data_IF_977934909586
#
_entry.id   IF_977934909586
#
_cell.length_a   1.000
_cell.length_b   1.000
_cell.length_c   1.000
_cell.angle_alpha   90.00
_cell.angle_beta   90.00
_cell.angle_gamma   90.00
#
_symmetry.space_group_name_H-M   'P 1'
#
loop_
_entity.id
_entity.type
_entity.pdbx_description
1 polymer ?
#
# COMPACT_ATOMS: atom_id res chain seq x y z
N UNK A 1 6.27 14.28 -7.94
CA UNK A 1 6.86 13.35 -7.33
C UNK A 1 5.24 12.41 -6.85
N UNK A 2 5.61 10.88 -7.94
CA UNK A 2 4.60 9.98 -7.90
C UNK A 2 5.01 8.76 -7.28
N UNK A 3 4.02 8.47 -6.27
CA UNK A 3 4.47 7.13 -5.15
C UNK A 3 3.30 5.87 -5.21
N UNK A 4 3.36 4.83 -4.76
CA UNK A 4 2.71 3.82 -4.43
C UNK A 4 2.71 3.59 -3.03
N UNK A 5 1.48 3.53 -2.79
CA UNK A 5 1.33 3.04 -1.37
C UNK A 5 0.58 1.96 -1.38
N UNK A 6 0.44 0.77 -0.49
CA UNK A 6 -0.21 -0.31 -0.15
C UNK A 6 -0.60 -0.67 1.33
N UNK A 7 -1.73 -0.76 1.61
CA UNK A 7 -1.98 -1.23 2.87
C UNK A 7 -2.70 -2.93 2.94
N UNK A 8 -2.19 -3.84 4.06
CA UNK A 8 -2.23 -5.14 3.83
C UNK A 8 -2.92 -5.54 4.93
N UNK A 9 -3.54 -6.48 5.01
CA UNK A 9 -3.89 -7.09 6.03
C UNK A 9 -3.60 -7.17 7.64
N UNK A 10 -2.86 -6.97 7.65
CA UNK A 10 -1.56 -6.61 9.38
C UNK A 10 -2.45 -5.75 10.14
N UNK A 11 -1.97 -5.89 11.30
CA UNK A 11 -2.53 -5.05 12.54
C UNK A 11 -2.01 -3.61 12.23
N UNK A 12 -2.00 -2.59 12.47
CA UNK A 12 -1.05 -1.26 12.55
C UNK A 12 -1.85 -0.16 11.27
N UNK A 13 -3.37 -0.30 11.16
CA UNK A 13 -3.69 0.37 10.01
C UNK A 13 -3.52 2.09 10.21
N UNK A 14 -3.42 2.52 11.50
CA UNK A 14 -2.98 3.98 12.08
C UNK A 14 -1.63 4.41 11.92
N UNK A 15 -0.25 3.58 11.27
CA UNK A 15 0.56 3.72 10.84
C UNK A 15 0.57 4.04 9.38
N UNK A 16 -0.88 3.14 8.81
CA UNK A 16 -0.63 3.48 7.08
C UNK A 16 -1.25 4.72 6.75
N UNK A 17 -2.20 5.12 7.98
CA UNK A 17 -3.07 6.60 8.40
C UNK A 17 -1.86 7.78 8.24
N UNK A 18 -0.84 7.11 9.23
CA UNK A 18 -0.23 8.76 9.44
C UNK A 18 1.15 8.54 8.64
N UNK A 19 1.67 7.77 8.03
CA UNK A 19 2.37 7.58 6.45
C UNK A 19 1.30 8.42 5.61
N UNK A 20 0.77 7.77 5.20
CA UNK A 20 0.06 9.09 4.10
C UNK A 20 -0.42 10.55 4.32
N UNK A 21 -0.82 11.17 5.84
CA UNK A 21 -0.78 12.27 6.08
C UNK A 21 0.80 12.76 6.08
N UNK A 22 1.35 12.42 6.72
CA UNK A 22 3.10 12.41 6.62
C UNK A 22 3.34 13.12 4.67
N UNK A 23 3.02 11.76 4.18
CA UNK A 23 3.16 12.56 2.85
C UNK A 23 2.70 13.37 2.28
N UNK A 24 1.10 13.48 2.69
CA UNK A 24 0.53 14.70 2.05
C UNK A 24 1.07 16.11 2.70
N UNK A 25 1.47 16.03 3.88
CA UNK A 25 1.74 17.22 4.61
C UNK A 25 3.08 17.66 3.99
N UNK A 26 3.89 16.51 3.05
CA UNK A 26 5.62 17.19 3.07
C UNK A 26 5.52 17.63 1.68
N UNK A 27 4.63 17.69 0.82
CA UNK A 27 4.15 18.97 -0.48
C UNK A 27 4.94 17.93 -1.90
N UNK A 28 5.84 17.42 -1.00
CA UNK A 28 7.12 16.32 -2.09
C UNK A 28 6.12 15.34 -3.30
N UNK A 29 5.22 15.12 -2.58
CA UNK A 29 4.63 14.22 -3.26
C UNK A 29 3.19 14.65 -4.28
N UNK A 30 3.18 14.54 -5.43
CA UNK A 30 2.09 15.03 -6.39
C UNK A 30 0.51 14.18 -6.31
N UNK A 31 1.24 12.82 -6.25
CA UNK A 31 0.07 11.67 -6.59
C UNK A 31 0.28 10.49 -5.65
N UNK A 32 -0.06 9.75 -5.10
CA UNK A 32 0.02 8.63 -4.27
C UNK A 32 -1.10 7.32 -5.04
N UNK A 33 -0.62 7.00 -5.33
CA UNK A 33 -1.13 5.51 -5.76
C UNK A 33 -1.93 4.66 -4.61
N UNK A 34 -2.75 4.82 -3.93
CA UNK A 34 -3.53 3.34 -2.66
C UNK A 34 -3.87 2.96 -3.18
N UNK A 35 -3.42 1.22 -3.17
CA UNK A 35 -4.14 -0.26 -2.96
C UNK A 35 -4.04 -0.54 -1.35
N UNK A 36 -5.40 -1.38 -1.49
CA UNK A 36 -5.86 -1.76 -0.07
C UNK A 36 -5.87 -3.30 -0.62
N UNK A 37 -5.58 -4.41 0.50
CA UNK A 37 -5.96 -5.34 0.36
C UNK A 37 -7.39 -5.72 0.81
N UNK A 38 -8.39 -6.71 0.71
CA UNK A 38 -9.49 -6.94 1.24
C UNK A 38 -9.42 -7.05 2.69
N UNK A 39 -8.66 -7.84 3.45
CA UNK A 39 -8.42 -7.86 4.87
C UNK A 39 -7.68 -7.17 5.80
N UNK A 40 -6.74 -5.77 4.92
CA UNK A 40 -6.97 -4.33 5.39
C UNK A 40 -8.20 -3.46 5.70
N UNK A 41 -9.05 -3.46 4.71
CA UNK A 41 -10.20 -2.83 4.78
C UNK A 41 -11.20 -3.45 6.16
N UNK A 42 -10.96 -4.38 6.31
CA UNK A 42 -11.16 -5.41 7.38
C UNK A 42 -10.96 -5.00 8.90
N UNK A 43 -9.11 -5.12 8.83
CA UNK A 43 -8.48 -4.62 9.71
C UNK A 43 -9.17 -3.22 10.15
N UNK A 44 -9.05 -2.02 9.19
CA UNK A 44 -9.43 -1.05 9.46
C UNK A 44 -10.30 -0.41 9.94
N UNK A 45 -11.88 -1.28 9.53
CA UNK A 45 -12.78 -1.44 10.65
C UNK A 45 -12.92 -1.72 12.11
N UNK A 46 -11.88 -2.51 12.17
CA UNK A 46 -11.99 -3.30 13.65
C UNK A 46 -10.76 -1.96 14.76
N UNK A 47 -9.99 -1.46 14.42
CA UNK A 47 -9.07 -1.26 15.02
C UNK A 47 -9.34 0.81 14.89
N UNK A 48 -10.24 1.30 13.68
CA UNK A 48 -10.51 2.84 13.85
C UNK A 48 -12.12 2.74 13.83
N UNK A 49 -12.41 1.58 13.31
CA UNK A 49 -13.74 2.10 13.33
C UNK A 49 -14.49 2.39 11.83
N UNK A 50 -13.99 2.57 10.76
CA UNK A 50 -13.51 2.75 10.09
C UNK A 50 -14.10 2.09 8.50
N UNK A 51 -14.61 1.98 7.69
CA UNK A 51 -15.29 1.04 6.87
C UNK A 51 -14.50 1.98 5.50
N UNK A 52 -13.04 1.57 4.66
CA UNK A 52 -12.45 1.11 3.93
C UNK A 52 -12.65 0.60 2.71
N UNK A 53 -13.76 -0.10 2.47
CA UNK A 53 -14.17 -1.17 2.01
C UNK A 53 -14.68 -0.22 0.38
N UNK A 54 -13.31 -0.49 -0.97
CA UNK A 54 -14.13 0.00 -1.93
C UNK A 54 -14.39 1.31 -1.67
N UNK A 55 -12.74 2.49 -1.38
CA UNK A 55 -13.29 3.50 -0.85
C UNK A 55 -13.73 4.41 -2.18
N UNK A 56 -14.46 5.56 -2.20
CA UNK A 56 -14.28 6.64 -3.10
C UNK A 56 -13.36 7.75 -2.71
N UNK A 57 -12.79 8.96 -3.02
CA UNK A 57 -11.65 10.05 -2.87
C UNK A 57 -12.41 10.67 -1.73
N UNK A 58 -13.83 10.64 -1.63
CA UNK A 58 -14.43 12.08 -0.47
C UNK A 58 -14.25 11.03 1.00
N UNK A 59 -14.08 10.04 0.90
CA UNK A 59 -14.27 9.02 2.18
C UNK A 59 -12.38 9.06 2.30
N UNK A 60 -11.98 8.41 1.46
CA UNK A 60 -10.21 8.51 1.26
C UNK A 60 -9.79 10.07 1.93
N UNK A 61 -10.03 11.25 1.28
CA UNK A 61 -9.82 12.38 1.83
C UNK A 61 -10.27 12.75 3.23
N UNK A 62 -11.45 12.37 3.52
CA UNK A 62 -11.63 12.89 5.02
C UNK A 62 -11.54 11.44 5.95
N UNK A 63 -11.43 10.52 5.62
CA UNK A 63 -9.96 9.82 6.77
C UNK A 63 -8.31 10.19 6.70
N UNK A 64 -8.20 10.75 6.18
CA UNK A 64 -6.60 11.30 5.86
C UNK A 64 -7.08 13.16 6.50
N UNK A 65 -8.28 13.41 6.77
CA UNK A 65 -8.22 14.83 7.25
C UNK A 65 -7.45 15.90 6.09
N UNK A 66 -7.73 15.41 4.64
CA UNK A 66 -7.75 16.22 3.56
C UNK A 66 -8.67 16.74 2.97
N UNK A 67 -8.61 17.99 2.25
CA UNK A 67 -9.45 18.73 1.98
C UNK A 67 -10.36 17.61 0.86
N UNK A 68 -11.84 17.67 0.69
CA UNK A 68 -12.68 17.41 -0.09
C UNK A 68 -12.33 17.23 -1.59
N UNK A 69 -11.47 18.04 -1.79
CA UNK A 69 -11.37 18.04 -3.76
C UNK A 69 -10.05 17.73 -3.73
N UNK A 70 -9.37 17.05 -2.58
CA UNK A 70 -8.23 16.96 -2.49
C UNK A 70 -8.04 15.64 -3.99
N UNK A 71 -7.02 15.94 -5.19
CA UNK A 71 -6.77 14.79 -5.72
C UNK A 71 -5.10 14.19 -5.59
N UNK A 72 -4.58 14.32 -4.17
CA UNK A 72 -3.23 13.53 -3.78
C UNK A 72 -3.65 11.86 -4.25
N UNK A 73 -4.84 11.95 -3.71
CA UNK A 73 -5.25 9.96 -3.37
C UNK A 73 -5.75 9.24 -4.83
N UNK A 74 -5.14 8.82 -5.47
CA UNK A 74 -5.67 7.61 -6.45
C UNK A 74 -5.48 6.58 -6.13
N UNK A 75 -7.14 5.50 -5.73
CA UNK A 75 -7.68 4.50 -5.30
C UNK A 75 -7.42 3.53 -6.70
N UNK A 76 -6.89 2.60 -6.38
CA UNK A 76 -7.02 1.29 -7.40
C UNK A 76 -7.09 0.14 -6.36
N UNK A 77 -7.99 -0.26 -7.19
CA UNK A 77 -8.93 -2.05 -6.58
C UNK A 77 -7.60 -3.05 -6.79
N UNK A 78 -7.38 -3.56 -5.44
CA UNK A 78 -6.95 -4.56 -5.90
C UNK A 78 -6.83 -5.66 -6.95
N UNK A 79 -7.57 -5.90 -7.71
CA UNK A 79 -7.93 -6.85 -9.08
C UNK A 79 -7.28 -6.17 -10.24
N UNK A 80 -7.44 -4.87 -9.95
CA UNK A 80 -7.23 -4.16 -11.12
C UNK A 80 -5.63 -4.38 -11.57
N UNK A 81 -5.03 -5.51 -12.89
CA UNK A 81 -3.87 -5.48 -13.04
C UNK A 81 -3.40 -4.42 -14.15
N UNK A 82 -4.40 -4.25 -14.81
CA UNK A 82 -4.26 -2.59 -15.74
C UNK A 82 -3.91 -1.55 -14.97
N UNK A 83 -3.78 -1.35 -13.83
CA UNK A 83 -3.88 -0.05 -13.24
C UNK A 83 -2.44 0.82 -13.73
N UNK A 84 -1.67 1.93 -13.18
CA UNK A 84 -0.73 2.35 -13.52
C UNK A 84 0.25 1.46 -12.32
N UNK A 85 0.25 1.14 -11.14
CA UNK A 85 1.25 0.85 -10.81
C UNK A 85 1.87 -0.72 -11.16
N UNK A 86 1.18 -1.56 -12.08
CA UNK A 86 1.72 -2.25 -12.25
C UNK A 86 2.63 -2.27 -13.92
N UNK A 87 2.32 -1.29 -14.15
CA UNK A 87 3.48 -0.63 -15.35
C UNK A 87 4.79 -0.18 -15.64
N UNK A 88 5.58 -0.98 -15.33
CA UNK A 88 7.63 -0.68 -15.84
C UNK A 88 7.19 0.79 -16.35
N UNK A 89 6.70 1.24 -17.16
CA UNK A 89 6.69 2.42 -18.41
C UNK A 89 5.79 3.56 -17.19
N UNK A 90 5.62 3.15 -16.21
CA UNK A 90 4.81 4.41 -15.18
C UNK A 90 5.86 4.72 -14.54
N UNK A 91 6.71 6.44 -14.62
CA UNK A 91 7.70 6.87 -13.66
C UNK A 91 6.89 7.19 -12.55
N UNK A 92 7.12 6.39 -11.05
CA UNK A 92 7.04 6.34 -9.79
C UNK A 92 8.34 6.35 -9.16
N UNK A 93 8.18 7.36 -8.26
CA UNK A 93 9.68 7.10 -7.23
C UNK A 93 9.92 5.96 -6.36
N UNK A 94 8.58 5.05 -6.93
CA UNK A 94 9.08 3.78 -5.48
C UNK A 94 7.43 3.43 -5.17
N UNK A 95 7.81 2.51 -4.44
CA UNK A 95 7.02 1.73 -3.24
C UNK A 95 6.61 1.75 -1.52
N UNK A 96 5.78 1.84 -0.96
CA UNK A 96 5.76 1.54 0.47
C UNK A 96 4.82 0.59 0.58
N UNK A 97 4.66 -0.33 1.50
CA UNK A 97 3.87 -1.32 1.72
C UNK A 97 3.87 -1.21 3.29
N UNK A 98 2.51 -0.60 4.09
CA UNK A 98 2.39 -0.56 5.67
C UNK A 98 0.98 -0.17 5.79
N UNK A 99 0.86 -1.10 6.78
CA UNK A 99 2.06 -2.37 7.19
C UNK A 99 1.65 -3.52 6.05
N UNK A 100 2.77 -4.60 6.12
CA UNK A 100 2.94 -5.62 4.97
C UNK A 100 2.74 -6.83 5.85
N UNK A 101 1.57 -7.38 5.53
CA UNK A 101 1.49 -8.91 6.30
C UNK A 101 2.60 -9.97 5.55
N UNK A 102 2.74 -10.94 6.60
CA UNK A 102 3.96 -11.59 6.28
C UNK A 102 3.54 -12.82 5.04
N UNK A 103 1.80 -13.03 4.49
CA UNK A 103 1.73 -13.62 3.26
C UNK A 103 1.90 -12.40 2.15
N UNK A 104 1.93 -11.39 1.97
CA UNK A 104 2.48 -10.34 1.20
C UNK A 104 3.78 -10.30 1.08
N UNK A 105 4.60 -10.25 1.87
CA UNK A 105 5.96 -10.31 1.75
C UNK A 105 6.41 -11.69 1.43
N UNK A 106 5.84 -12.85 1.89
CA UNK A 106 6.39 -14.12 0.99
C UNK A 106 5.77 -14.14 -0.33
N UNK A 107 4.89 -13.47 -0.50
CA UNK A 107 4.19 -13.96 -2.14
C UNK A 107 5.05 -13.13 -3.12
N UNK A 108 5.75 -11.64 -2.45
CA UNK A 108 6.95 -11.03 -2.94
C UNK A 108 7.95 -11.08 -2.89
N UNK A 109 8.60 -12.26 -2.24
CA UNK A 109 9.77 -12.69 -2.02
C UNK A 109 10.33 -13.55 -2.46
N UNK A 110 8.50 -14.92 -2.97
CA UNK A 110 8.66 -16.05 -4.07
C UNK A 110 8.22 -15.44 -5.31
N UNK A 111 8.09 -13.94 -5.59
CA UNK A 111 7.70 -13.53 -7.49
C UNK A 111 6.50 -13.94 -7.27
N UNK A 112 5.30 -14.55 -6.81
CA UNK A 112 4.39 -14.60 -7.07
C UNK A 112 3.48 -13.31 -6.90
N UNK A 113 2.49 -13.23 -8.27
CA UNK A 113 2.13 -11.85 -8.58
C UNK A 113 0.63 -12.03 -8.94
N UNK A 114 -0.24 -12.33 -7.76
CA UNK A 114 -1.61 -12.59 -8.00
C UNK A 114 -2.74 -11.69 -7.81
N UNK A 115 -2.42 -10.27 -7.44
CA UNK A 115 -3.06 -9.25 -7.40
C UNK A 115 -1.63 -7.89 -7.48
N UNK A 116 -2.44 -6.74 -7.51
CA UNK A 116 -1.78 -5.68 -7.82
C UNK A 116 -1.21 -5.16 -7.29
N UNK A 117 -0.88 -5.27 -5.82
CA UNK A 117 0.14 -5.18 -4.83
C UNK A 117 1.44 -5.88 -4.76
N UNK A 118 1.15 -7.32 -4.97
CA UNK A 118 2.16 -7.63 -5.54
C UNK A 118 3.17 -7.26 -7.13
N UNK A 119 2.24 -7.26 -7.86
CA UNK A 119 2.34 -6.66 -9.59
C UNK A 119 3.13 -5.30 -9.30
N UNK A 120 3.06 -4.77 -8.46
CA UNK A 120 3.19 -3.28 -8.01
C UNK A 120 5.05 -3.32 -7.24
N UNK A 121 4.76 -3.94 -6.80
CA UNK A 121 6.23 -4.27 -5.57
C UNK A 121 7.01 -5.06 -6.96
N UNK A 122 6.42 -5.83 -7.23
CA UNK A 122 7.89 -6.95 -8.83
C UNK A 122 8.42 -5.59 -9.76
N UNK A 123 7.04 -4.85 -10.00
CA UNK A 123 7.83 -3.70 -11.05
C UNK A 123 8.56 -2.60 -10.61
N UNK A 124 8.60 -2.39 -9.28
CA UNK A 124 9.60 -1.90 -8.47
C UNK A 124 10.86 -2.42 -8.48
N UNK A 125 10.84 -3.93 -8.27
CA UNK A 125 12.27 -4.13 -8.11
C UNK A 125 12.72 -4.24 -9.34
N UNK A 126 12.11 -4.52 -10.60
CA UNK A 126 12.64 -5.19 -11.76
C UNK A 126 12.83 -3.77 -12.78
N UNK A 127 12.38 -2.65 -11.97
CA UNK A 127 12.85 -1.78 -12.41
C UNK A 127 13.99 -0.57 -11.63
N UNK A 128 14.79 -1.07 -10.65
CA UNK A 128 15.31 -0.50 -9.74
C UNK A 128 15.02 0.52 -8.85
N UNK A 129 13.50 0.05 -8.57
CA UNK A 129 12.94 1.55 -7.60
C UNK A 129 12.73 1.22 -6.38
N UNK A 130 12.95 2.25 -5.22
CA UNK A 130 12.88 1.70 -3.78
C UNK A 130 11.38 1.09 -3.42
N UNK A 131 11.74 -0.24 -2.92
CA UNK A 131 10.22 -0.66 -2.28
C UNK A 131 10.75 -0.39 -0.80
N UNK A 132 9.93 -0.31 -0.09
CA UNK A 132 10.08 -0.35 1.20
C UNK A 132 8.81 -1.27 2.16
N UNK A 133 9.31 -1.69 2.98
CA UNK A 133 8.01 -3.42 3.76
C UNK A 133 8.23 -2.61 4.73
N UNK A 134 7.04 -2.66 5.43
CA UNK A 134 7.15 -2.21 6.91
C UNK A 134 6.28 -3.53 7.43
N UNK A 135 6.82 -4.71 7.46
CA UNK A 135 6.45 -6.05 8.11
C UNK A 135 6.00 -6.01 9.53
N UNK A 136 4.72 -6.58 9.77
CA UNK A 136 3.71 -6.57 11.04
C UNK A 136 3.95 -8.10 11.11
N UNK A 137 4.58 -8.81 12.37
CA UNK A 137 3.85 -10.00 13.12
C UNK A 137 4.66 -9.85 14.05
N UNK A 138 4.03 -10.68 15.07
CA UNK A 138 4.84 -11.27 16.58
C UNK A 138 4.19 -12.58 17.11
N UNK A 139 5.06 -14.20 17.30
CA UNK A 139 6.22 -13.90 17.28
C UNK A 139 6.65 -14.05 15.67
N UNK A 140 8.19 -14.09 15.03
CA UNK A 140 8.57 -14.31 13.99
C UNK A 140 8.43 -15.81 14.08
N UNK A 141 8.23 -16.51 13.05
CA UNK A 141 8.84 -18.29 12.48
C UNK A 141 9.99 -18.25 11.45
N UNK A 142 10.59 -18.97 11.37
CA UNK A 142 12.13 -19.23 10.19
C UNK A 142 11.69 -18.83 8.94
N UNK A 143 10.40 -19.06 8.59
CA UNK A 143 9.59 -18.94 6.71
C UNK A 143 9.59 -17.29 6.92
N UNK A 144 9.12 -16.41 8.07
CA UNK A 144 9.32 -15.54 7.98
C UNK A 144 10.60 -14.42 7.86
N UNK A 145 11.54 -14.82 8.25
CA UNK A 145 12.94 -14.35 8.27
C UNK A 145 13.22 -14.58 7.07
N UNK A 146 13.31 -16.10 6.31
CA UNK A 146 13.82 -16.36 5.29
C UNK A 146 13.33 -15.39 4.15
N UNK A 147 12.25 -14.70 4.21
CA UNK A 147 11.43 -14.42 3.32
C UNK A 147 11.75 -12.54 3.64
N UNK A 148 12.63 -12.28 4.52
CA UNK A 148 13.18 -10.81 5.01
C UNK A 148 14.25 -10.20 4.35
N UNK A 149 15.45 -11.82 3.98
CA UNK A 149 16.42 -12.44 3.47
C UNK A 149 16.56 -11.60 2.16
#
# INVERSE_FOLDING_TARGET
MELTVAITGASGTIYARRTLQLLAESGVVDTINLIMSGTAATVAQVELGVNLKDPDAAKLNAWLGLPSDSKLIRYWRLDNLAAKPSSGSNKQAGMIIVPCSMGTLGAIASGAGTNLIHRAADVCLKEGRKLLLVPRETPYNAIHLENML
#
